data_IF_762460771347
#
_entry.id   IF_762460771347
#
_cell.length_a   1.000
_cell.length_b   1.000
_cell.length_c   1.000
_cell.angle_alpha   90.00
_cell.angle_beta   90.00
_cell.angle_gamma   90.00
#
_symmetry.space_group_name_H-M   'P 1'
#
loop_
_entity.id
_entity.type
_entity.pdbx_description
1 polymer ?
#
# COMPACT_ATOMS: atom_id res chain seq x y z
N UNK A 1 -12.65 -19.53 13.50
CA UNK A 1 -11.94 -20.13 12.69
C UNK A 1 -10.92 -19.38 11.86
N UNK A 2 -9.71 -20.11 11.31
CA UNK A 2 -7.99 -19.65 10.96
C UNK A 2 -8.42 -20.01 9.76
N UNK A 3 -7.85 -18.95 8.69
CA UNK A 3 -7.42 -18.82 7.62
C UNK A 3 -5.88 -18.88 7.75
N UNK A 4 -5.67 -19.77 6.32
CA UNK A 4 -4.19 -19.85 6.67
C UNK A 4 -3.59 -20.25 5.00
N UNK A 5 -2.55 -19.66 4.70
CA UNK A 5 -2.02 -19.43 3.20
C UNK A 5 -0.59 -19.72 3.64
N UNK A 6 0.00 -20.96 2.84
CA UNK A 6 1.62 -20.94 3.07
C UNK A 6 2.47 -21.18 1.69
N UNK A 7 3.12 -20.86 1.25
CA UNK A 7 4.23 -21.18 0.45
C UNK A 7 5.55 -20.99 0.47
N UNK A 8 6.19 -22.39 0.77
CA UNK A 8 7.58 -22.66 1.38
C UNK A 8 8.48 -22.21 0.25
N UNK A 9 7.99 -22.42 -1.01
CA UNK A 9 9.32 -22.06 -2.39
C UNK A 9 9.14 -20.41 -1.75
N UNK A 10 9.00 -19.67 -1.59
CA UNK A 10 9.35 -18.44 -1.06
C UNK A 10 9.53 -17.78 -0.13
N UNK A 11 9.04 -18.56 0.93
CA UNK A 11 8.78 -18.06 2.70
C UNK A 11 7.90 -17.36 2.98
N UNK A 12 6.62 -17.26 2.46
CA UNK A 12 5.99 -16.68 2.64
C UNK A 12 4.48 -17.41 3.39
N UNK A 13 4.22 -16.92 4.74
CA UNK A 13 2.85 -17.72 5.45
C UNK A 13 2.17 -16.63 5.82
N UNK A 14 0.87 -16.50 5.85
CA UNK A 14 -0.18 -16.33 6.19
C UNK A 14 -1.14 -16.35 6.96
N UNK A 15 -1.83 -16.09 7.85
CA UNK A 15 -2.69 -16.63 8.83
C UNK A 15 -3.50 -15.54 9.34
N UNK A 16 -4.87 -15.64 9.11
CA UNK A 16 -6.18 -14.88 9.54
C UNK A 16 -6.80 -15.33 10.62
N UNK A 17 -7.03 -14.97 12.04
CA UNK A 17 -7.95 -15.69 12.60
C UNK A 17 -9.27 -14.64 13.13
N UNK A 18 -10.64 -15.53 12.64
CA UNK A 18 -11.76 -15.04 12.86
C UNK A 18 -12.93 -15.51 13.99
N UNK A 19 -13.12 -14.16 14.50
CA UNK A 19 -14.45 -14.06 15.75
C UNK A 19 -15.54 -13.93 14.96
N UNK A 20 -16.27 -15.54 14.81
CA UNK A 20 -17.78 -15.21 14.10
C UNK A 20 -16.66 -14.62 12.61
N UNK A 21 -17.76 -13.80 11.71
CA UNK A 21 -17.10 -13.01 11.37
C UNK A 21 -15.91 -11.80 10.35
N UNK A 22 -16.02 -11.69 11.86
CA UNK A 22 -15.07 -10.56 11.87
C UNK A 22 -13.40 -10.45 12.08
N UNK A 23 -12.48 -10.08 11.42
CA UNK A 23 -11.34 -10.37 11.63
C UNK A 23 -10.54 -9.42 13.22
N UNK A 24 -10.48 -10.82 13.67
CA UNK A 24 -9.89 -10.69 15.26
C UNK A 24 -8.36 -10.55 15.14
N UNK A 25 -7.36 -11.25 14.37
CA UNK A 25 -5.99 -10.85 14.08
C UNK A 25 -5.37 -11.69 12.88
N UNK A 26 -4.48 -10.85 12.64
CA UNK A 26 -3.74 -11.51 11.42
C UNK A 26 -1.77 -11.70 11.39
N UNK A 27 -1.50 -12.25 10.68
CA UNK A 27 -0.01 -12.65 11.06
C UNK A 27 0.53 -12.75 9.24
N UNK A 28 1.25 -11.65 8.93
CA UNK A 28 2.11 -12.01 7.25
C UNK A 28 3.95 -12.13 7.62
N UNK A 29 4.11 -13.57 7.31
CA UNK A 29 5.81 -13.87 7.21
C UNK A 29 5.90 -13.98 5.46
N UNK A 30 7.00 -13.15 5.62
CA UNK A 30 7.48 -13.05 4.13
C UNK A 30 9.07 -11.93 3.64
N UNK A 31 9.03 -11.79 2.77
CA UNK A 31 10.23 -10.44 2.13
C UNK A 31 9.40 -9.65 2.63
N UNK A 32 10.13 -8.24 2.88
CA UNK A 32 9.41 -7.36 3.28
C UNK A 32 8.83 -6.47 1.64
N UNK A 33 9.12 -6.54 0.60
CA UNK A 33 8.91 -6.44 -0.84
C UNK A 33 7.26 -6.88 -0.77
N UNK A 34 7.32 -8.66 -0.25
CA UNK A 34 5.58 -9.24 -0.63
C UNK A 34 4.70 -8.84 0.11
N UNK A 35 4.96 -8.35 1.92
CA UNK A 35 4.25 -8.18 2.56
C UNK A 35 3.22 -6.79 2.24
N UNK A 36 1.96 -7.26 2.23
CA UNK A 36 0.71 -6.16 2.22
C UNK A 36 1.27 -5.08 3.03
N UNK A 37 0.29 -4.06 2.05
CA UNK A 37 0.78 -2.36 3.04
C UNK A 37 -0.04 -2.74 4.29
N UNK A 38 0.45 -2.34 5.14
CA UNK A 38 -0.13 -2.28 6.76
C UNK A 38 -1.30 -1.77 7.08
N UNK A 39 -1.54 -0.09 6.29
CA UNK A 39 -2.81 0.57 6.37
C UNK A 39 -4.17 -0.08 6.09
N UNK A 40 -3.84 -1.43 4.60
CA UNK A 40 -5.07 -1.68 3.89
C UNK A 40 -5.72 -3.24 5.54
N UNK A 41 -4.33 -3.74 5.81
CA UNK A 41 -4.84 -4.86 6.88
C UNK A 41 -5.15 -4.19 8.40
N UNK A 42 -4.81 -3.21 8.67
CA UNK A 42 -5.42 -2.56 9.64
C UNK A 42 -7.03 -2.04 9.53
N UNK A 43 -7.13 -2.06 8.20
CA UNK A 43 -8.42 -1.59 7.90
C UNK A 43 -9.67 -2.56 8.50
N UNK A 44 -8.82 -3.85 7.89
CA UNK A 44 -9.91 -4.74 7.89
C UNK A 44 -10.27 -5.31 9.11
N UNK A 45 -9.20 -4.77 10.43
CA UNK A 45 -9.57 -5.46 11.67
C UNK A 45 -11.02 -4.65 12.31
N UNK A 46 -10.88 -5.79 13.37
CA UNK A 46 -12.26 -5.77 13.69
C UNK A 46 -13.81 -5.63 12.80
N UNK A 47 -14.03 -5.79 11.70
CA UNK A 47 -14.54 -5.52 10.25
C UNK A 47 -15.03 -7.07 9.95
N UNK A 48 -16.24 -7.07 9.59
CA UNK A 48 -16.87 -8.50 9.12
C UNK A 48 -16.17 -8.13 7.77
N UNK A 49 -15.47 -9.58 7.26
CA UNK A 49 -15.01 -10.11 6.15
C UNK A 49 -16.10 -11.27 4.80
N UNK A 50 -16.32 -10.67 4.20
CA UNK A 50 -16.99 -10.88 2.95
C UNK A 50 -16.60 -12.38 2.02
N UNK A 51 -16.63 -13.01 1.23
CA UNK A 51 -15.63 -13.68 0.85
C UNK A 51 -14.85 -12.89 -0.38
N UNK A 52 -15.06 -12.51 -0.60
CA UNK A 52 -14.18 -11.54 -1.68
C UNK A 52 -12.72 -10.83 -0.71
N UNK A 53 -13.47 -10.12 0.69
CA UNK A 53 -12.59 -9.60 1.65
C UNK A 53 -11.52 -10.97 1.91
N UNK A 54 -12.11 -12.54 2.42
CA UNK A 54 -10.73 -12.80 2.77
C UNK A 54 -10.24 -13.41 1.57
N UNK A 55 -10.43 -13.60 0.57
CA UNK A 55 -9.79 -13.93 -0.38
C UNK A 55 -8.78 -12.95 -0.90
N UNK A 56 -9.21 -11.80 -1.22
CA UNK A 56 -7.72 -10.35 -0.72
C UNK A 56 -7.01 -10.82 0.42
N UNK A 57 -7.32 -10.51 0.99
CA UNK A 57 -6.80 -11.02 2.52
C UNK A 57 -5.58 -12.28 2.21
N UNK A 58 -5.94 -13.38 2.00
CA UNK A 58 -5.26 -14.50 1.65
C UNK A 58 -4.15 -14.20 0.32
N UNK A 59 -4.42 -13.81 -0.09
CA UNK A 59 -3.44 -13.34 -1.93
C UNK A 59 -2.82 -12.15 -1.54
N UNK A 60 -2.84 -11.53 0.16
CA UNK A 60 -1.95 -10.55 0.33
C UNK A 60 -2.27 -9.31 -0.79
N UNK A 61 -3.79 -9.09 -0.99
CA UNK A 61 -3.87 -7.77 -1.66
C UNK A 61 -5.22 -7.22 -2.40
N UNK A 62 -5.23 -6.11 -1.78
CA UNK A 62 -6.88 -5.48 -1.65
C UNK A 62 -7.75 -6.26 -3.34
N UNK A 63 -8.90 -6.47 -2.63
CA UNK A 63 -9.51 -6.68 -3.83
C UNK A 63 -9.73 -5.37 -5.35
N UNK A 64 -9.95 -4.22 -4.34
CA UNK A 64 -10.23 -3.48 -5.11
C UNK A 64 -8.66 -2.44 -5.20
N UNK A 65 -8.03 -2.26 -6.41
CA UNK A 65 -6.89 -1.90 -7.03
C UNK A 65 -6.42 -0.66 -6.60
N UNK A 66 -7.24 0.43 -5.91
CA UNK A 66 -7.51 1.83 -5.39
C UNK A 66 -7.08 1.68 -4.02
N UNK A 67 -7.60 0.60 -3.26
CA UNK A 67 -7.57 0.24 -1.82
C UNK A 67 -5.61 -0.46 -2.00
N UNK A 68 -4.67 -0.48 -2.67
CA UNK A 68 -3.76 -0.92 -2.61
C UNK A 68 -2.28 0.43 -2.59
N UNK A 69 -2.18 0.84 -1.99
CA UNK A 69 -1.56 2.56 -2.41
C UNK A 69 0.06 2.01 -2.49
N UNK A 70 0.50 0.98 -2.08
CA UNK A 70 1.76 0.53 -2.06
C UNK A 70 2.90 0.74 -0.96
N UNK A 71 4.25 1.10 -1.10
CA UNK A 71 4.76 1.12 0.28
C UNK A 71 4.54 2.49 0.41
N UNK A 72 4.68 3.39 1.61
CA UNK A 72 4.31 4.20 2.29
C UNK A 72 5.45 5.13 1.85
N UNK A 73 5.34 6.55 1.25
CA UNK A 73 6.31 7.07 1.13
C UNK A 73 6.47 8.48 2.18
N UNK A 74 4.97 8.81 2.42
CA UNK A 74 4.57 9.94 2.98
C UNK A 74 4.19 9.41 4.56
N UNK A 75 4.91 9.17 5.52
CA UNK A 75 4.92 8.38 7.33
C UNK A 75 3.47 9.26 7.74
N UNK A 76 3.96 11.29 7.37
CA UNK A 76 3.41 11.97 8.23
C UNK A 76 1.74 11.65 7.70
N UNK A 77 1.39 11.74 6.50
CA UNK A 77 0.18 11.56 6.31
C UNK A 77 -0.85 10.45 5.52
N UNK A 78 0.42 9.22 5.42
CA UNK A 78 0.02 7.88 5.09
C UNK A 78 -0.32 7.75 3.88
N UNK A 79 0.42 8.46 2.80
CA UNK A 79 0.64 8.58 1.25
C UNK A 79 1.48 7.34 1.06
N UNK A 80 0.95 6.43 -0.03
CA UNK A 80 2.03 4.98 -0.79
C UNK A 80 2.00 6.06 -1.58
N UNK A 81 3.15 5.16 -2.33
CA UNK A 81 3.75 4.97 -3.55
C UNK A 81 2.75 4.66 -4.82
N UNK A 82 1.98 4.14 -4.79
CA UNK A 82 1.13 3.94 -6.28
C UNK A 82 -0.11 4.98 -5.69
N UNK A 83 -0.35 5.39 -5.00
CA UNK A 83 -0.95 6.92 -4.53
C UNK A 83 -0.96 8.25 -5.46
N UNK A 84 0.56 8.14 -4.74
CA UNK A 84 1.89 9.22 -5.74
C UNK A 84 1.64 8.82 -7.40
N UNK A 85 1.75 7.85 -7.52
CA UNK A 85 2.20 7.22 -9.46
C UNK A 85 0.61 7.86 -9.84
N UNK A 86 -0.41 7.62 -9.33
CA UNK A 86 -1.39 7.60 -9.57
C UNK A 86 -2.32 9.20 -10.01
N UNK A 87 -1.71 9.95 -9.23
CA UNK A 87 -1.49 11.44 -8.91
C UNK A 87 -1.42 12.02 -9.92
N UNK A 88 -0.04 11.44 -9.97
CA UNK A 88 1.29 12.71 -11.51
C UNK A 88 0.62 11.92 -12.57
N UNK A 89 0.33 10.78 -12.80
CA UNK A 89 -0.82 9.86 -14.45
C UNK A 89 -1.69 10.90 -14.37
N UNK A 90 -2.50 11.34 -13.32
CA UNK A 90 -4.59 11.81 -13.77
C UNK A 90 -4.33 13.18 -13.52
N UNK A 91 -2.73 14.27 -13.12
CA UNK A 91 -2.89 15.41 -12.70
C UNK A 91 -2.24 16.17 -13.68
N UNK A 92 -1.00 15.08 -14.31
CA UNK A 92 0.48 16.01 -14.99
C UNK A 92 1.08 16.11 -13.81
N UNK A 93 1.28 15.81 -13.09
CA UNK A 93 1.91 16.64 -12.24
C UNK A 93 4.02 16.82 -12.49
N UNK A 94 4.18 17.63 -12.15
CA UNK A 94 6.04 17.57 -12.75
C UNK A 94 6.43 18.38 -11.58
N UNK A 95 6.28 17.99 -10.17
CA UNK A 95 7.40 19.17 -9.52
C UNK A 95 6.59 17.95 -8.33
N UNK A 96 7.44 18.27 -6.93
CA UNK A 96 7.27 17.45 -5.91
C UNK A 96 6.29 18.92 -5.19
N UNK A 97 6.37 20.11 -5.37
CA UNK A 97 5.37 20.85 -4.59
C UNK A 97 4.02 21.29 -5.20
N UNK A 98 4.09 20.53 -6.47
CA UNK A 98 2.51 19.88 -7.23
C UNK A 98 2.01 18.61 -6.26
N UNK A 99 2.64 17.69 -6.30
CA UNK A 99 2.21 16.29 -5.67
C UNK A 99 1.58 16.98 -4.11
N UNK A 100 2.80 17.64 -3.59
CA UNK A 100 2.58 18.15 -2.29
C UNK A 100 0.60 19.01 -2.13
N UNK A 101 0.25 19.73 -3.11
CA UNK A 101 -0.80 20.61 -3.37
C UNK A 101 -1.78 19.25 -3.55
N UNK A 102 -1.67 18.44 -3.95
CA UNK A 102 -2.67 17.13 -4.92
C UNK A 102 -2.63 16.25 -3.77
N UNK A 103 -1.53 15.46 -2.90
CA UNK A 103 -1.69 14.90 -2.54
C UNK A 103 -1.08 14.97 -0.85
N UNK A 104 -0.50 16.53 -0.41
CA UNK A 104 -0.19 16.28 0.49
C UNK A 104 1.12 16.01 0.85
N UNK A 105 1.81 15.12 0.51
CA UNK A 105 3.01 14.05 0.43
C UNK A 105 4.38 15.04 0.52
N UNK A 106 5.25 15.40 1.22
CA UNK A 106 5.98 15.96 1.60
C UNK A 106 5.53 17.50 2.15
N UNK A 107 4.76 17.61 2.72
CA UNK A 107 4.12 19.16 2.98
C UNK A 107 4.62 19.13 4.59
N UNK A 108 5.02 18.58 5.24
CA UNK A 108 4.87 18.64 6.62
C UNK A 108 6.39 18.07 7.04
N UNK A 109 6.66 17.10 7.43
CA UNK A 109 8.81 17.59 7.63
C UNK A 109 9.36 17.14 6.54
N UNK A 110 8.76 16.72 5.21
CA UNK A 110 9.75 17.36 4.02
C UNK A 110 10.13 16.00 3.88
N UNK A 111 10.70 14.72 4.88
CA UNK A 111 12.17 14.21 4.83
C UNK A 111 11.69 12.73 3.33
N UNK A 112 10.54 12.53 2.95
CA UNK A 112 10.08 12.36 1.68
C UNK A 112 10.57 12.56 0.46
N UNK A 113 10.66 14.22 0.46
CA UNK A 113 10.69 15.07 -0.78
C UNK A 113 12.18 13.81 -1.81
N UNK A 114 12.88 13.38 -1.43
CA UNK A 114 13.95 13.00 -2.16
C UNK A 114 13.49 12.08 -3.11
N UNK A 115 12.35 10.78 -1.81
CA UNK A 115 11.44 9.51 -2.34
C UNK A 115 10.53 10.78 -3.74
N UNK A 116 9.94 11.26 -3.76
CA UNK A 116 9.02 11.78 -4.46
C UNK A 116 9.51 12.21 -5.73
N UNK A 117 11.07 13.08 -5.62
CA UNK A 117 11.82 13.45 -7.20
C UNK A 117 12.16 12.30 -7.78
N UNK A 118 12.49 10.89 -6.76
CA UNK A 118 12.87 9.77 -7.61
C UNK A 118 11.16 8.73 -8.37
N UNK A 119 10.23 9.40 -8.10
CA UNK A 119 9.25 8.71 -8.39
C UNK A 119 8.87 9.70 -9.36
N UNK A 120 9.12 11.47 -9.76
CA UNK A 120 9.02 11.62 -10.63
C UNK A 120 9.76 11.23 -11.87
N UNK A 121 10.87 11.54 -11.56
CA UNK A 121 12.64 11.01 -12.46
C UNK A 121 12.14 9.83 -13.01
N UNK A 122 11.51 8.76 -12.54
CA UNK A 122 11.06 7.38 -12.86
C UNK A 122 10.28 7.41 -14.48
N UNK A 123 8.86 8.52 -13.93
CA UNK A 123 8.17 8.76 -14.55
C UNK A 123 7.54 9.42 -15.64
N UNK A 124 8.35 10.87 -15.33
CA UNK A 124 8.82 11.19 -16.16
C UNK A 124 10.00 11.70 -17.04
N UNK A 125 9.82 10.72 -18.26
CA UNK A 125 11.65 10.74 -18.78
C UNK A 125 11.59 12.06 -19.02
N UNK A 126 13.04 12.41 -18.26
CA UNK A 126 13.33 13.59 -18.54
C UNK A 126 14.37 13.58 -20.02
N UNK A 127 13.70 13.86 -20.69
CA UNK A 127 13.48 13.37 -22.05
C UNK A 127 14.73 14.60 -22.77
N UNK A 128 14.39 15.26 -21.77
CA UNK A 128 15.25 16.15 -21.86
C UNK A 128 16.53 16.77 -21.89
N UNK A 129 17.12 16.58 -22.61
CA UNK A 129 18.10 16.90 -22.44
C UNK A 129 18.61 17.66 -22.63
#
# INVERSE_FOLDING_TARGET
>A
QRLEYQDISVGQQRYAWLDGDNLAALAFFGEEADLPPRAWLMSLLNQPLDKLSRRALLSGKPADPNADVGRIICACFGIGEKTIERAIATNNLKSVAEIGKCVKAGTNCGSCQPELQKILSRLIPVAQA
#
